data_IF_546260376033
#
_entry.id   IF_546260376033
#
_cell.length_a   1.000
_cell.length_b   1.000
_cell.length_c   1.000
_cell.angle_alpha   90.00
_cell.angle_beta   90.00
_cell.angle_gamma   90.00
#
_symmetry.space_group_name_H-M   'P 1'
#
loop_
_entity.id
_entity.type
_entity.pdbx_description
1 polymer ?
#
# COMPACT_ATOMS: atom_id res chain seq x y z
N UNK A 1 33.39 17.48 -27.10
CA UNK A 1 32.63 16.95 -26.26
C UNK A 1 32.63 15.71 -26.00
N UNK A 2 32.48 14.95 -25.40
CA UNK A 2 33.04 13.70 -24.76
C UNK A 2 31.96 13.12 -25.01
N UNK A 3 31.29 11.59 -25.79
CA UNK A 3 30.30 10.91 -25.33
C UNK A 3 30.09 10.57 -24.18
N UNK A 4 30.40 10.96 -23.26
CA UNK A 4 30.32 10.71 -21.54
C UNK A 4 29.78 11.80 -20.91
N UNK A 5 30.16 13.01 -21.66
CA UNK A 5 29.15 13.97 -21.60
C UNK A 5 27.37 14.25 -22.32
N UNK A 6 27.55 13.45 -23.16
CA UNK A 6 25.72 13.45 -23.84
C UNK A 6 24.70 12.22 -23.23
N UNK A 7 26.14 11.58 -22.13
CA UNK A 7 24.74 10.13 -21.34
C UNK A 7 24.39 11.03 -20.22
N UNK A 8 24.73 12.09 -19.73
CA UNK A 8 24.49 12.78 -18.61
C UNK A 8 23.51 13.97 -18.82
N UNK A 9 23.60 14.20 -19.93
CA UNK A 9 22.72 15.33 -20.54
C UNK A 9 21.15 14.76 -20.75
N UNK A 10 20.98 13.04 -21.12
CA UNK A 10 19.94 12.13 -21.35
C UNK A 10 19.65 11.35 -19.93
N UNK A 11 19.16 11.67 -18.66
CA UNK A 11 19.41 10.94 -17.69
C UNK A 11 19.07 9.44 -18.53
N UNK A 12 19.82 8.76 -17.71
CA UNK A 12 19.87 6.99 -17.86
C UNK A 12 18.86 6.44 -18.39
N UNK A 13 18.85 5.36 -19.84
CA UNK A 13 18.09 5.34 -20.95
C UNK A 13 17.13 3.81 -20.94
N UNK A 14 16.60 4.06 -19.59
CA UNK A 14 15.70 3.35 -18.91
C UNK A 14 14.07 3.99 -18.45
N UNK A 15 13.33 3.12 -18.47
CA UNK A 15 12.03 3.88 -18.52
C UNK A 15 11.97 4.51 -17.19
N UNK A 16 10.70 5.48 -16.54
CA UNK A 16 10.68 6.63 -14.94
C UNK A 16 10.06 5.09 -14.69
N UNK A 17 8.83 4.12 -15.03
CA UNK A 17 8.81 3.41 -14.33
C UNK A 17 9.50 2.22 -13.92
N UNK A 18 10.75 1.83 -14.54
CA UNK A 18 11.78 1.08 -14.11
C UNK A 18 12.91 1.79 -13.29
N UNK A 19 13.02 3.02 -13.74
CA UNK A 19 13.46 3.91 -12.54
C UNK A 19 13.02 3.68 -10.88
N UNK A 20 12.11 4.08 -10.89
CA UNK A 20 10.83 3.89 -10.13
C UNK A 20 11.03 2.19 -9.26
N UNK A 21 10.89 1.76 -9.88
CA UNK A 21 11.05 0.24 -9.64
C UNK A 21 12.32 -0.20 -8.73
N UNK A 22 13.60 -0.04 -9.45
CA UNK A 22 14.69 -0.06 -8.79
C UNK A 22 14.77 1.05 -7.83
N UNK A 23 15.04 2.06 -7.66
CA UNK A 23 15.50 2.60 -6.37
C UNK A 23 14.30 2.47 -5.10
N UNK A 24 12.64 2.47 -5.19
CA UNK A 24 12.07 1.89 -4.17
C UNK A 24 12.12 0.38 -3.27
N UNK A 25 13.06 -0.61 -4.30
CA UNK A 25 13.26 -1.79 -4.23
C UNK A 25 13.14 -2.45 -2.95
N UNK A 26 14.14 -1.41 -2.56
CA UNK A 26 14.87 -1.86 -0.84
C UNK A 26 13.65 -1.86 0.22
N UNK A 27 12.90 -0.38 -0.02
CA UNK A 27 11.55 0.36 0.80
C UNK A 27 10.68 -0.86 0.44
N UNK A 28 9.95 -1.36 -0.20
CA UNK A 28 9.28 -2.39 -0.86
C UNK A 28 9.68 -3.60 -0.04
N UNK A 29 10.62 -4.11 -0.20
CA UNK A 29 11.05 -4.95 0.90
C UNK A 29 11.01 -5.16 2.56
N UNK A 30 11.19 -3.94 2.91
CA UNK A 30 10.84 -3.34 4.16
C UNK A 30 9.46 -2.67 4.47
N UNK A 31 8.84 -2.79 3.73
CA UNK A 31 7.29 -2.41 3.92
C UNK A 31 6.94 -3.79 3.66
N UNK A 32 7.55 -4.59 3.27
CA UNK A 32 6.54 -6.28 3.35
C UNK A 32 7.03 -7.05 4.69
N UNK A 33 8.08 -6.65 5.11
CA UNK A 33 8.71 -6.80 6.57
C UNK A 33 8.37 -6.58 7.65
N UNK A 34 7.73 -5.24 7.76
CA UNK A 34 6.40 -4.46 9.04
C UNK A 34 6.48 -5.55 9.83
N UNK A 35 6.17 -5.54 10.92
CA UNK A 35 5.44 -6.69 11.84
C UNK A 35 4.02 -6.59 11.39
N UNK A 36 3.04 -5.52 11.18
CA UNK A 36 1.91 -5.47 10.76
C UNK A 36 1.71 -6.43 9.41
N UNK A 37 2.76 -6.23 8.34
CA UNK A 37 2.33 -6.90 7.35
C UNK A 37 2.79 -8.50 7.32
N UNK A 38 3.93 -8.65 8.45
CA UNK A 38 4.32 -10.21 8.37
C UNK A 38 3.09 -10.91 9.04
N UNK A 39 2.13 -10.28 10.10
CA UNK A 39 1.23 -10.81 10.44
C UNK A 39 -0.31 -11.37 9.47
N UNK A 40 -0.02 -9.83 8.85
CA UNK A 40 -1.05 -10.21 7.76
C UNK A 40 -1.03 -11.25 6.67
N UNK A 41 -0.05 -11.36 6.11
CA UNK A 41 0.27 -12.40 5.53
C UNK A 41 0.42 -13.82 5.74
N UNK A 42 0.45 -13.85 7.31
CA UNK A 42 0.00 -15.20 8.09
C UNK A 42 -1.28 -15.26 8.10
N UNK A 43 -2.15 -14.17 8.27
CA UNK A 43 -3.73 -14.50 8.09
C UNK A 43 -4.14 -14.15 9.47
N UNK A 44 -3.04 -13.48 10.12
CA UNK A 44 -3.52 -13.49 11.81
C UNK A 44 -3.68 -11.83 11.95
N UNK A 45 -3.61 -11.00 10.89
CA UNK A 45 -4.58 -9.86 11.18
C UNK A 45 -6.03 -9.42 11.76
N UNK A 46 -6.04 -8.73 13.13
CA UNK A 46 -7.33 -8.82 13.79
C UNK A 46 -8.51 -8.01 13.13
N UNK A 47 -9.65 -7.38 13.51
CA UNK A 47 -10.23 -6.97 13.03
C UNK A 47 -10.37 -5.63 13.66
N UNK A 48 -9.67 -4.93 14.90
CA UNK A 48 -9.40 -3.87 14.88
C UNK A 48 -8.09 -3.63 14.42
N UNK A 49 -7.41 -4.48 14.43
CA UNK A 49 -6.30 -3.98 13.15
C UNK A 49 -6.17 -3.40 11.45
N UNK A 50 -7.47 -4.03 11.19
CA UNK A 50 -8.39 -3.93 9.87
C UNK A 50 -8.78 -2.71 9.81
N UNK A 51 -9.87 -2.40 10.76
CA UNK A 51 -10.73 -2.11 10.67
C UNK A 51 -9.69 -0.13 10.73
N UNK A 52 -8.82 -0.31 11.45
CA UNK A 52 -7.84 1.15 11.37
C UNK A 52 -7.16 1.37 10.41
N UNK A 53 -7.00 0.21 9.59
CA UNK A 53 -5.91 0.21 8.40
C UNK A 53 -6.70 0.64 7.29
N UNK A 54 -8.27 0.75 7.32
CA UNK A 54 -9.15 0.87 6.32
C UNK A 54 -9.61 2.20 6.89
N UNK A 55 -9.24 2.96 7.98
CA UNK A 55 -9.41 4.54 8.42
C UNK A 55 -8.35 5.00 7.62
N UNK A 56 -7.24 4.69 7.88
CA UNK A 56 -5.85 5.00 7.60
C UNK A 56 -5.74 5.51 5.91
N UNK A 57 -6.46 4.08 4.88
CA UNK A 57 -6.13 4.03 3.73
C UNK A 57 -7.64 4.92 3.06
N UNK A 58 -8.94 5.04 3.69
CA UNK A 58 -9.75 6.13 3.57
C UNK A 58 -9.04 7.68 3.20
N UNK A 59 -8.52 7.88 4.67
CA UNK A 59 -7.57 9.05 4.85
C UNK A 59 -6.77 9.78 3.77
N UNK A 60 -5.91 8.43 3.49
CA UNK A 60 -4.84 8.68 2.40
C UNK A 60 -5.25 8.38 0.92
N UNK A 61 -6.65 8.02 0.69
CA UNK A 61 -6.63 7.93 -0.32
C UNK A 61 -7.56 9.15 -1.13
N UNK A 62 -8.72 9.65 0.26
CA UNK A 62 -9.24 11.06 0.03
C UNK A 62 -8.11 11.96 -0.61
N UNK A 63 -6.93 12.27 0.64
CA UNK A 63 -5.65 13.01 0.18
C UNK A 63 -5.14 13.24 -1.10
N UNK A 64 -5.05 11.85 -1.64
CA UNK A 64 -4.38 11.41 -3.18
C UNK A 64 -5.19 11.57 -4.03
N UNK A 65 -6.50 11.47 -3.74
CA UNK A 65 -7.95 11.37 -5.07
C UNK A 65 -8.09 13.04 -5.28
N UNK A 66 -8.33 13.36 -4.04
CA UNK A 66 -8.40 15.40 -4.25
C UNK A 66 -7.67 15.83 -4.86
N UNK A 67 -6.48 15.60 -5.02
CA UNK A 67 -5.38 16.32 -5.16
C UNK A 67 -5.48 15.62 -6.91
N UNK A 68 -5.55 14.52 -7.40
CA UNK A 68 -5.11 13.82 -8.54
C UNK A 68 -6.38 14.78 -9.35
N UNK A 69 -7.29 14.73 -8.79
CA UNK A 69 -8.80 15.61 -9.84
C UNK A 69 -8.33 16.53 -9.43
N UNK A 70 -8.07 17.62 -8.35
CA UNK A 70 -7.81 18.70 -9.06
C UNK A 70 -6.37 19.37 -10.05
N UNK A 71 -5.93 18.63 -10.07
CA UNK A 71 -4.31 18.07 -11.29
C UNK A 71 -4.85 17.59 -12.13
N UNK A 72 -5.91 17.19 -12.71
CA UNK A 72 -6.14 16.30 -13.51
C UNK A 72 -6.07 16.62 -14.91
N UNK A 73 -5.48 17.40 -15.22
CA UNK A 73 -5.46 17.99 -16.18
C UNK A 73 -3.74 19.07 -16.79
N UNK A 74 -3.13 18.15 -15.53
CA UNK A 74 -1.40 18.53 -15.34
C UNK A 74 -0.58 17.57 -15.93
N UNK A 75 0.36 18.17 -16.79
CA UNK A 75 1.07 17.00 -17.84
C UNK A 75 1.81 15.96 -16.97
N UNK A 76 2.30 15.98 -16.12
CA UNK A 76 2.66 15.00 -15.46
C UNK A 76 1.50 14.26 -14.35
N UNK A 77 0.57 13.98 -14.67
CA UNK A 77 -0.44 13.73 -13.65
C UNK A 77 -1.89 13.13 -14.98
N UNK A 78 -2.05 13.98 -15.93
CA UNK A 78 -2.94 13.60 -16.56
C UNK A 78 -2.71 11.97 -17.57
N UNK A 79 -1.81 11.93 -17.76
CA UNK A 79 -1.27 10.34 -18.40
C UNK A 79 -1.77 9.30 -17.79
N UNK A 80 -1.88 9.47 -16.38
CA UNK A 80 -1.91 8.82 -15.15
C UNK A 80 -3.49 8.58 -14.73
N UNK A 81 -3.66 9.45 -15.06
CA UNK A 81 -5.21 10.22 -14.12
C UNK A 81 -6.27 8.74 -14.58
N UNK A 82 -6.65 8.15 -13.97
CA UNK A 82 -7.65 6.85 -14.29
C UNK A 82 -8.61 6.53 -12.86
N UNK A 83 -9.34 7.69 -12.81
CA UNK A 83 -10.37 7.61 -11.85
C UNK A 83 -11.74 6.40 -11.74
N UNK A 84 -12.39 6.55 -13.19
CA UNK A 84 -12.82 4.74 -13.14
C UNK A 84 -12.42 3.54 -12.95
N UNK A 85 -11.08 3.04 -12.86
CA UNK A 85 -10.41 1.97 -13.13
C UNK A 85 -9.81 2.05 -11.50
N UNK A 86 -9.52 3.52 -10.83
CA UNK A 86 -8.53 2.83 -9.52
C UNK A 86 -8.72 3.30 -8.57
N UNK A 87 -10.10 4.45 -8.70
CA UNK A 87 -10.04 5.29 -7.38
C UNK A 87 -10.86 4.36 -6.65
N UNK A 88 -10.46 4.74 -4.93
CA UNK A 88 -11.03 3.58 -4.27
C UNK A 88 -11.67 4.07 -2.75
N UNK A 89 -12.05 5.60 -3.38
CA UNK A 89 -12.99 6.06 -2.34
C UNK A 89 -14.20 5.83 -1.91
N UNK A 90 -14.72 5.34 -2.93
CA UNK A 90 -16.26 4.70 -3.21
C UNK A 90 -16.33 3.01 -2.16
N UNK A 91 -14.97 2.90 -2.74
CA UNK A 91 -14.82 0.90 -2.10
C UNK A 91 -14.94 1.09 -0.58
N UNK A 92 -13.78 2.19 -0.21
CA UNK A 92 -13.14 2.72 1.21
C UNK A 92 -14.51 2.78 2.13
N UNK A 93 -15.59 3.96 1.57
CA UNK A 93 -16.82 4.28 2.20
C UNK A 93 -17.72 2.93 2.04
N UNK A 94 -17.85 2.26 1.72
CA UNK A 94 -18.52 1.43 1.26
C UNK A 94 -18.15 0.02 2.48
N UNK A 95 -16.70 -0.33 2.76
CA UNK A 95 -16.07 -1.04 3.59
C UNK A 95 -16.29 -0.69 4.88
N UNK A 96 -16.21 1.12 5.31
CA UNK A 96 -16.20 1.48 6.72
C UNK A 96 -17.46 1.72 6.88
N UNK A 97 -18.62 1.63 6.04
CA UNK A 97 -19.84 1.54 6.75
C UNK A 97 -20.25 0.45 6.87
N UNK A 98 -19.68 -0.46 5.74
CA UNK A 98 -19.94 -2.41 6.70
C UNK A 98 -19.83 -2.31 7.93
N UNK A 99 -18.26 -2.21 8.29
CA UNK A 99 -17.75 -2.05 9.82
C UNK A 99 -18.35 -1.09 10.99
N UNK A 100 -18.79 -0.14 10.82
CA UNK A 100 -18.80 1.07 11.62
C UNK A 100 -20.33 1.60 11.42
N UNK A 101 -21.04 1.51 10.58
CA UNK A 101 -22.60 1.87 10.47
C UNK A 101 -22.46 2.98 9.61
N UNK A 102 -23.87 3.93 9.54
CA UNK A 102 -24.07 4.98 8.69
C UNK A 102 -23.40 6.27 9.05
N UNK A 103 -23.35 6.00 10.65
CA UNK A 103 -22.14 6.87 11.72
C UNK A 103 -20.89 6.89 11.44
N UNK A 104 -20.33 6.14 10.47
CA UNK A 104 -18.62 5.44 10.30
C UNK A 104 -18.01 6.44 10.19
N UNK A 105 -18.26 8.29 10.05
CA UNK A 105 -17.60 9.04 9.20
C UNK A 105 -16.84 9.85 10.72
N UNK A 106 -17.74 9.36 11.48
CA UNK A 106 -17.29 10.38 13.62
C UNK A 106 -16.85 9.11 13.70
N UNK A 107 -15.82 8.17 13.05
CA UNK A 107 -15.30 6.68 14.32
C UNK A 107 -14.25 6.86 13.48
N UNK A 108 -14.05 7.67 12.53
CA UNK A 108 -12.00 7.71 12.14
C UNK A 108 -11.80 8.24 12.91
N UNK A 109 -10.60 7.05 13.43
CA UNK A 109 -9.77 6.94 13.82
C UNK A 109 -8.19 6.51 12.99
N UNK A 110 -7.08 7.72 13.13
CA UNK A 110 -5.92 7.06 12.24
C UNK A 110 -4.48 7.59 13.39
N UNK A 111 -3.71 6.74 12.75
CA UNK A 111 -2.53 6.75 13.83
C UNK A 111 -1.90 8.10 13.34
N UNK A 112 -0.81 8.93 13.84
CA UNK A 112 -0.08 10.18 13.87
C UNK A 112 0.44 10.09 12.08
N UNK A 113 0.91 8.99 11.92
CA UNK A 113 1.71 8.89 10.65
C UNK A 113 0.42 8.86 9.34
N UNK A 114 -0.36 8.75 9.53
CA UNK A 114 -1.25 8.91 8.52
C UNK A 114 -1.77 10.33 7.95
N UNK A 115 -1.82 11.05 9.62
CA UNK A 115 -1.89 12.13 9.40
C UNK A 115 -0.45 13.47 8.66
N UNK A 116 -0.06 12.89 9.07
CA UNK A 116 1.83 13.52 8.40
C UNK A 116 2.03 12.75 6.60
N UNK A 117 1.35 11.05 5.86
CA UNK A 117 0.95 11.44 4.86
C UNK A 117 0.36 12.29 4.23
N UNK A 118 -1.11 12.08 4.78
CA UNK A 118 -2.29 13.41 4.59
C UNK A 118 -1.58 14.62 3.93
N UNK A 119 -1.26 14.71 4.99
CA UNK A 119 -0.37 16.33 4.79
C UNK A 119 0.49 16.73 3.95
N UNK A 120 1.65 15.65 3.42
CA UNK A 120 2.50 15.30 2.49
C UNK A 120 1.79 15.54 0.87
N UNK A 121 1.12 14.76 1.20
CA UNK A 121 0.00 14.53 -0.24
C UNK A 121 -0.56 15.80 -0.71
N UNK A 122 -1.33 16.74 0.23
CA UNK A 122 -1.83 17.94 0.16
C UNK A 122 -0.31 19.27 -0.20
N UNK A 123 0.44 19.21 0.43
CA UNK A 123 1.24 19.60 0.54
C UNK A 123 2.39 19.63 -1.01
N UNK A 124 2.59 18.59 -1.84
CA UNK A 124 3.10 18.46 -3.01
C UNK A 124 2.08 18.65 -4.25
N UNK A 125 0.54 18.59 -3.72
CA UNK A 125 -0.37 19.22 -4.66
C UNK A 125 -0.40 20.26 -5.03
N UNK A 126 0.04 21.17 -3.85
CA UNK A 126 -0.16 22.91 -3.92
C UNK A 126 1.16 23.33 -4.13
N UNK A 127 2.26 22.33 -4.26
CA UNK A 127 3.65 23.40 -4.44
C UNK A 127 4.13 22.35 -5.41
N UNK A 128 4.30 21.06 -6.07
CA UNK A 128 4.72 20.12 -6.89
C UNK A 128 4.05 18.97 -7.51
N UNK A 129 2.51 19.48 -8.03
CA UNK A 129 1.60 18.41 -8.91
C UNK A 129 2.30 17.11 -9.24
N UNK A 130 3.93 17.40 -10.04
CA UNK A 130 4.34 15.96 -10.90
C UNK A 130 4.49 15.15 -9.41
N UNK A 131 5.28 15.21 -8.84
CA UNK A 131 5.17 14.25 -7.77
C UNK A 131 4.02 13.31 -7.32
N UNK A 132 2.84 13.92 -7.22
CA UNK A 132 1.57 12.84 -7.22
C UNK A 132 1.85 11.63 -7.88
N UNK A 133 2.53 11.51 -8.90
CA UNK A 133 3.15 10.28 -9.95
C UNK A 133 3.21 9.35 -9.03
N UNK A 134 4.46 9.90 -8.24
CA UNK A 134 5.37 8.82 -7.31
C UNK A 134 3.90 8.38 -6.33
N UNK A 135 3.45 9.01 -5.55
CA UNK A 135 2.41 8.37 -4.92
C UNK A 135 1.36 7.25 -5.13
N UNK A 136 0.98 7.88 -6.33
CA UNK A 136 -0.52 7.19 -7.33
C UNK A 136 0.16 5.74 -7.48
N UNK A 137 1.29 5.79 -7.90
CA UNK A 137 2.44 4.52 -8.33
C UNK A 137 2.39 3.93 -7.27
N UNK A 138 3.13 4.03 -6.05
CA UNK A 138 3.50 3.33 -4.84
C UNK A 138 1.97 2.93 -4.59
N UNK A 139 0.62 3.64 -4.59
CA UNK A 139 -0.50 2.88 -3.68
C UNK A 139 -1.11 1.94 -4.92
N UNK A 140 -1.63 2.16 -6.14
CA UNK A 140 -2.14 1.31 -7.15
C UNK A 140 -1.30 0.42 -7.56
N UNK A 141 -0.38 0.42 -8.33
CA UNK A 141 0.35 -0.52 -8.50
C UNK A 141 0.77 -1.91 -7.35
N UNK A 142 0.63 -1.26 -6.21
CA UNK A 142 0.52 -2.29 -4.75
C UNK A 142 -0.75 -2.93 -4.74
N UNK A 143 -1.93 -2.30 -4.95
CA UNK A 143 -3.30 -2.68 -4.84
C UNK A 143 -3.32 -3.82 -5.90
N UNK A 144 -3.14 -3.42 -7.16
CA UNK A 144 -3.09 -4.61 -8.30
C UNK A 144 -2.32 -5.13 -8.65
N UNK A 145 -1.11 -5.77 -7.17
CA UNK A 145 -0.34 -6.51 -6.84
C UNK A 145 -0.67 -7.41 -5.72
N UNK A 146 0.15 -6.63 -4.41
CA UNK A 146 -0.18 -7.44 -3.43
C UNK A 146 -1.57 -7.36 -2.61
N UNK A 147 -2.09 -5.94 -2.72
CA UNK A 147 -3.54 -6.11 -2.11
C UNK A 147 -4.02 -6.84 -2.84
N UNK A 148 -4.13 -7.79 -3.99
CA UNK A 148 -5.08 -8.93 -4.64
C UNK A 148 -4.74 -10.15 -3.80
N UNK A 149 -3.50 -10.22 -2.98
CA UNK A 149 -3.35 -11.18 -2.10
C UNK A 149 -3.74 -11.45 -0.81
N UNK A 150 -3.95 -9.86 -0.66
CA UNK A 150 -4.21 -9.33 1.10
C UNK A 150 -5.95 -9.35 1.05
N UNK A 151 -6.13 -8.90 0.04
CA UNK A 151 -8.00 -8.75 0.10
C UNK A 151 -8.34 -10.61 0.38
N UNK A 152 -7.85 -11.73 -0.56
CA UNK A 152 -8.60 -13.18 -0.20
C UNK A 152 -7.70 -13.54 0.80
N UNK A 153 -6.71 -12.84 1.64
CA UNK A 153 -6.04 -13.37 3.05
C UNK A 153 -7.16 -12.95 4.04
N UNK A 154 -7.75 -11.66 3.94
CA UNK A 154 -8.78 -10.56 4.96
C UNK A 154 -9.80 -11.53 4.82
N UNK A 155 -10.52 -12.09 3.40
CA UNK A 155 -11.75 -12.70 3.54
C UNK A 155 -12.10 -13.86 4.43
N UNK A 156 -10.93 -15.19 4.17
CA UNK A 156 -10.34 -15.51 4.22
C UNK A 156 -10.07 -16.39 6.43
N UNK A 157 -9.14 -15.09 6.45
CA UNK A 157 -8.91 -14.67 7.93
C UNK A 157 -10.22 -14.21 8.38
N UNK A 158 -11.10 -13.43 8.55
CA UNK A 158 -12.15 -12.73 9.08
C UNK A 158 -13.55 -13.35 8.44
N UNK A 159 -13.25 -14.61 8.24
CA UNK A 159 -14.93 -14.91 7.61
C UNK A 159 -15.85 -13.86 6.71
N UNK A 160 -15.30 -12.99 5.69
CA UNK A 160 -16.02 -12.33 5.13
C UNK A 160 -16.59 -12.64 3.37
N UNK A 161 -17.54 -11.65 3.05
CA UNK A 161 -17.98 -12.22 1.95
C UNK A 161 -17.18 -11.04 0.91
N UNK A 162 -18.03 -10.74 0.24
CA UNK A 162 -17.54 -9.62 -1.02
C UNK A 162 -17.49 -7.96 -0.31
N UNK A 163 -18.25 -8.18 0.66
CA UNK A 163 -18.52 -6.49 1.95
C UNK A 163 -17.58 -6.72 2.76
N UNK A 164 -16.99 -5.72 3.07
CA UNK A 164 -15.95 -5.49 3.95
C UNK A 164 -14.60 -5.64 3.25
N UNK A 165 -14.38 -5.71 2.46
CA UNK A 165 -13.72 -5.85 1.30
C UNK A 165 -13.53 -5.30 0.22
N UNK A 166 -14.53 -4.35 -0.04
CA UNK A 166 -14.59 -3.59 -1.39
C UNK A 166 -13.02 -3.23 -1.99
N UNK A 167 -12.56 -2.32 -1.06
CA UNK A 167 -11.02 -1.41 -1.21
C UNK A 167 -10.42 -2.53 -2.21
N UNK A 168 -10.35 -4.02 -2.40
CA UNK A 168 -9.24 -4.83 -2.90
C UNK A 168 -9.67 -5.09 -3.97
N UNK A 169 -11.02 -4.28 -4.91
CA UNK A 169 -11.82 -5.00 -5.58
C UNK A 169 -11.97 -3.73 -6.82
N UNK A 170 -11.37 -4.66 -8.27
CA UNK A 170 -11.33 -3.27 -9.37
C UNK A 170 -12.46 -4.05 -10.30
N UNK A 171 -13.55 -3.16 -10.10
CA UNK A 171 -14.37 -3.70 -11.16
C UNK A 171 -14.05 -2.85 -12.45
N UNK A 172 -13.66 -1.69 -12.58
CA UNK A 172 -13.36 -1.06 -13.60
C UNK A 172 -11.68 -1.69 -14.18
N UNK A 173 -11.05 -2.67 -14.06
CA UNK A 173 -10.35 -3.35 -14.21
C UNK A 173 -10.49 -4.83 -14.49
N UNK A 174 -10.41 -5.26 -16.35
CA UNK A 174 -10.36 -6.85 -16.29
C UNK A 174 -9.29 -7.12 -16.13
N UNK A 175 -8.36 -6.76 -16.61
CA UNK A 175 -6.87 -7.75 -16.19
C UNK A 175 -6.02 -6.72 -15.08
N UNK A 176 -5.41 -6.88 -13.90
CA UNK A 176 -4.38 -6.21 -13.53
C UNK A 176 -3.26 -6.42 -14.18
N UNK A 177 -2.79 -7.36 -14.80
CA UNK A 177 -1.73 -7.76 -14.90
C UNK A 177 -1.98 -6.41 -16.57
N UNK A 178 -2.80 -5.99 -17.33
CA UNK A 178 -2.52 -5.46 -18.38
C UNK A 178 -2.80 -4.08 -18.32
N UNK A 179 -3.65 -3.69 -17.01
CA UNK A 179 -3.64 -2.18 -16.42
C UNK A 179 -2.37 -2.13 -16.05
N UNK A 180 -1.61 -2.70 -15.42
CA UNK A 180 -0.17 -2.59 -14.72
C UNK A 180 0.44 -1.78 -16.07
N UNK A 181 0.70 -2.82 -17.02
CA UNK A 181 1.51 -2.20 -18.74
C UNK A 181 0.82 -1.42 -19.20
N UNK A 182 0.06 -1.01 -19.05
CA UNK A 182 -1.07 0.47 -19.62
C UNK A 182 -0.62 1.16 -18.77
N UNK A 183 -0.49 1.33 -17.62
CA UNK A 183 -0.23 2.49 -16.49
C UNK A 183 1.44 2.90 -16.38
N UNK A 184 2.38 2.05 -16.39
CA UNK A 184 3.83 1.83 -16.87
C UNK A 184 3.57 3.00 -17.82
N UNK A 185 2.96 2.31 -19.17
CA UNK A 185 3.55 2.74 -20.17
C UNK A 185 3.43 4.20 -20.28
N UNK A 186 1.67 4.72 -19.82
CA UNK A 186 1.75 6.22 -19.79
C UNK A 186 2.15 6.98 -18.59
N UNK A 187 3.09 6.40 -17.88
CA UNK A 187 3.81 6.91 -17.06
C UNK A 187 4.98 6.67 -17.46
N UNK A 188 5.62 6.44 -18.12
CA UNK A 188 6.71 6.36 -19.30
C UNK A 188 6.74 7.40 -20.34
N UNK A 189 5.30 8.17 -20.71
CA UNK A 189 5.26 9.12 -21.47
C UNK A 189 5.09 10.50 -21.34
N UNK A 190 5.51 10.59 -19.42
CA UNK A 190 5.47 11.69 -18.87
C UNK A 190 6.74 12.12 -19.04
N UNK A 191 6.96 14.01 -19.80
CA UNK A 191 7.93 14.24 -20.12
C UNK A 191 8.35 15.72 -18.67
N UNK A 192 9.66 15.08 -18.00
CA UNK A 192 10.63 15.76 -17.26
C UNK A 192 11.40 16.14 -17.10
N UNK A 193 11.82 17.18 -16.53
CA UNK A 193 13.37 17.66 -16.73
C UNK A 193 14.09 16.85 -15.46
N UNK A 194 15.45 16.54 -15.88
CA UNK A 194 15.99 15.50 -15.22
C UNK A 194 16.19 16.17 -13.69
N UNK A 195 15.79 17.25 -13.17
CA UNK A 195 15.72 17.71 -11.71
C UNK A 195 14.12 16.82 -11.27
N UNK A 196 13.72 17.38 -12.13
CA UNK A 196 11.74 16.39 -11.70
C UNK A 196 12.05 15.67 -11.69
N UNK A 197 12.43 14.55 -12.82
CA UNK A 197 12.55 13.59 -12.24
C UNK A 197 13.30 12.92 -10.77
N UNK A 198 14.35 13.36 -10.61
CA UNK A 198 15.26 13.25 -9.70
C UNK A 198 14.21 13.11 -8.04
N UNK A 199 13.67 14.07 -8.30
CA UNK A 199 12.45 14.58 -7.10
C UNK A 199 11.51 13.52 -7.39
N UNK A 200 10.63 13.15 -8.61
CA UNK A 200 10.01 11.90 -8.38
C UNK A 200 10.00 10.83 -7.68
N UNK A 201 11.99 10.63 -8.33
CA UNK A 201 12.50 8.70 -7.84
C UNK A 201 12.88 9.25 -6.41
N UNK A 202 12.89 10.25 -5.66
CA UNK A 202 13.13 10.46 -3.95
C UNK A 202 11.43 10.60 -3.62
N UNK A 203 10.52 11.21 -3.95
CA UNK A 203 9.53 11.17 -3.78
C UNK A 203 8.82 9.50 -3.51
N UNK A 204 9.29 8.55 -4.37
CA UNK A 204 8.51 7.76 -4.98
C UNK A 204 9.12 6.66 -3.52
N UNK A 205 10.63 6.70 -3.36
CA UNK A 205 11.07 6.13 -2.12
C UNK A 205 10.27 6.66 -0.48
N UNK A 206 10.03 8.08 -0.79
CA UNK A 206 9.13 8.37 0.57
C UNK A 206 8.01 8.18 0.10
N UNK A 207 7.49 8.00 -0.15
CA UNK A 207 5.76 7.56 -0.20
C UNK A 207 6.23 5.82 0.16
N UNK A 208 7.19 4.81 -0.22
CA UNK A 208 7.26 3.74 0.96
C UNK A 208 7.47 4.01 2.63
N UNK A 209 8.39 4.95 2.87
CA UNK A 209 8.59 5.32 4.29
C UNK A 209 6.96 5.85 4.29
N UNK A 210 6.78 6.46 4.41
CA UNK A 210 4.95 6.91 4.84
C UNK A 210 4.37 5.71 5.01
N UNK A 211 4.21 4.95 4.32
CA UNK A 211 3.45 3.38 3.79
C UNK A 211 4.08 2.40 5.40
N UNK A 212 5.48 2.80 5.47
CA UNK A 212 5.91 2.09 6.60
C UNK A 212 5.58 2.46 7.97
N UNK A 213 5.86 3.87 8.12
CA UNK A 213 5.07 4.55 9.31
C UNK A 213 3.95 4.07 9.85
N UNK A 214 2.83 4.16 8.36
CA UNK A 214 1.84 3.84 8.85
C UNK A 214 1.65 2.37 9.67
N UNK A 215 2.20 1.62 8.64
CA UNK A 215 2.24 0.14 9.30
C UNK A 215 2.62 -0.12 10.63
N UNK A 216 3.82 1.04 11.56
CA UNK A 216 4.80 0.56 12.62
C UNK A 216 3.64 1.32 13.49
N UNK A 217 3.17 2.84 13.33
CA UNK A 217 1.94 3.40 14.19
C UNK A 217 1.00 3.16 14.62
N UNK A 218 0.20 2.20 13.46
CA UNK A 218 -1.06 1.21 13.87
C UNK A 218 -1.03 0.22 14.45
N UNK A 219 0.43 -0.57 14.26
CA UNK A 219 1.27 -1.18 15.48
C UNK A 219 1.10 -1.25 16.85
N UNK A 220 1.94 0.41 17.02
CA UNK A 220 1.93 0.58 18.30
C UNK A 220 0.58 1.47 18.81
N UNK A 221 -0.28 1.46 18.47
CA UNK A 221 -1.99 2.35 18.72
C UNK A 221 -2.81 1.34 19.11
N UNK A 222 -2.44 -0.28 19.20
CA UNK A 222 -3.09 -1.24 19.35
C UNK A 222 -2.57 -1.80 20.66
N UNK A 223 -1.16 -1.79 20.42
CA UNK A 223 -0.16 -2.75 21.44
C UNK A 223 -0.19 -1.71 22.73
N UNK A 224 -0.47 -0.69 22.82
CA UNK A 224 -0.64 0.18 24.05
C UNK A 224 -2.10 0.15 24.83
N UNK A 225 -3.06 -0.18 23.76
CA UNK A 225 -4.44 -0.23 24.21
C UNK A 225 -4.73 -1.88 24.98
N UNK A 226 -3.91 -2.85 24.58
CA UNK A 226 -3.98 -3.91 25.01
C UNK A 226 -3.29 -4.02 26.49
N UNK A 227 -2.51 -3.79 25.99
CA UNK A 227 -1.57 -3.11 27.70
C UNK A 227 -1.97 -2.35 28.50
N UNK A 228 -2.83 -1.36 28.21
CA UNK A 228 -4.24 -0.46 29.22
C UNK A 228 -5.07 -1.58 29.63
N UNK A 229 -5.55 -2.22 28.83
CA UNK A 229 -6.64 -3.21 29.37
C UNK A 229 -6.22 -4.76 30.51
N UNK A 230 -5.11 -4.79 30.76
CA UNK A 230 -4.16 -6.05 31.49
C UNK A 230 -3.78 -5.05 32.84
N UNK A 231 -4.21 -3.82 32.51
CA UNK A 231 -3.54 -3.38 33.81
C UNK A 231 -4.42 -3.07 35.53
N UNK A 232 -5.49 -2.96 34.79
CA UNK A 232 -6.80 -2.89 35.81
C UNK A 232 -7.93 -4.19 36.20
N UNK A 233 -6.35 -4.86 37.27
CA UNK A 233 -7.01 -6.19 37.74
C UNK A 233 -6.31 -6.03 39.19
N UNK A 234 -6.81 -5.76 40.42
CA UNK A 234 -6.27 -6.23 41.66
C UNK A 234 -6.71 -7.56 42.11
N UNK A 235 -6.03 -8.50 42.77
CA UNK A 235 -5.92 -9.57 43.23
C UNK A 235 -6.75 -10.00 43.90
N UNK A 236 -7.19 -11.62 44.32
CA UNK A 236 -7.31 -12.51 45.02
C UNK A 236 -8.04 -13.53 44.72
N UNK A 237 -7.10 -15.07 44.78
CA UNK A 237 -8.17 -15.90 44.96
C UNK A 237 -7.37 -17.20 43.96
N UNK A 238 -6.76 -18.32 44.97
CA UNK A 238 -6.11 -19.47 44.57
C UNK A 238 -7.30 -20.50 44.04
N UNK A 239 -6.71 -21.11 42.69
CA UNK A 239 -7.55 -22.72 41.98
C UNK A 239 -6.70 -23.52 41.84
N UNK A 240 -6.53 -24.78 42.50
CA UNK A 240 -5.84 -26.10 41.53
C UNK A 240 -5.72 -26.36 40.25
N UNK A 241 -4.21 -26.89 39.96
CA UNK A 241 -4.16 -27.39 38.77
C UNK A 241 -4.69 -28.66 38.27
N UNK A 242 -5.97 -28.84 37.39
CA UNK A 242 -6.31 -29.82 36.85
C UNK A 242 -5.88 -30.61 35.59
N UNK A 243 -5.40 -31.72 35.50
CA UNK A 243 -4.59 -32.45 34.03
C UNK A 243 -5.76 -32.81 33.47
N UNK A 244 -5.19 -32.67 32.21
CA UNK A 244 -5.17 -33.58 31.22
C UNK A 244 -6.28 -34.24 30.79
N UNK A 245 -6.81 -33.92 28.69
CA UNK A 245 -7.43 -34.83 28.02
C UNK A 245 -6.67 -34.01 26.93
N UNK A 246 -5.77 -35.09 26.81
CA UNK A 246 -5.33 -35.98 25.39
C UNK A 246 -6.42 -35.36 23.71
N UNK A 247 -5.58 -35.12 22.99
CA UNK A 247 -5.50 -36.25 21.66
C UNK A 247 -6.37 -35.63 20.13
N UNK A 248 -6.11 -34.62 19.34
CA UNK A 248 -5.90 -34.98 18.03
C UNK A 248 -5.16 -33.66 17.01
N UNK A 249 -4.37 -34.62 16.30
CA UNK A 249 -3.43 -33.56 15.58
C UNK A 249 -3.81 -32.92 14.41
N UNK A 250 -3.28 -31.16 14.25
CA UNK A 250 -3.77 -30.21 13.74
C UNK A 250 -2.68 -30.68 12.65
N UNK A 251 -3.31 -31.04 11.56
CA UNK A 251 -2.39 -30.94 10.47
C UNK A 251 -1.81 -29.55 10.10
N UNK A 252 -0.62 -29.67 9.83
CA UNK A 252 0.37 -29.10 9.51
C UNK A 252 0.44 -28.66 8.21
N UNK A 253 -1.08 -27.41 7.51
CA UNK A 253 -0.64 -27.21 6.24
C UNK A 253 0.50 -26.48 5.91
N UNK A 254 1.12 -26.25 5.75
CA UNK A 254 2.48 -25.60 5.37
C UNK A 254 2.40 -24.97 3.59
N UNK A 255 1.50 -23.66 4.12
CA UNK A 255 1.55 -23.22 2.73
C UNK A 255 2.53 -22.33 2.54
N UNK A 256 3.58 -23.14 1.67
CA UNK A 256 4.67 -22.67 0.72
C UNK A 256 3.71 -21.52 -0.09
N UNK A 257 3.83 -20.02 0.37
CA UNK A 257 2.88 -19.11 -0.68
C UNK A 257 4.49 -18.24 -1.15
N UNK A 258 4.26 -18.62 -2.74
CA UNK A 258 5.50 -18.56 -3.53
C UNK A 258 6.47 -16.96 -3.43
N UNK A 259 7.46 -17.20 -2.69
CA UNK A 259 8.37 -15.98 -3.36
C UNK A 259 8.37 -15.77 -4.53
N UNK A 260 8.27 -15.03 -5.02
CA UNK A 260 8.21 -14.99 -6.55
C UNK A 260 9.99 -14.82 -6.47
N UNK A 261 10.99 -15.33 -6.46
CA UNK A 261 12.47 -15.25 -7.41
C UNK A 261 12.12 -14.62 -8.39
N UNK A 262 13.15 -13.15 -8.16
CA UNK A 262 13.82 -12.50 -9.47
C UNK A 262 14.55 -12.92 -9.37
N UNK A 263 15.14 -13.97 -9.95
CA UNK A 263 16.22 -14.50 -10.44
C UNK A 263 16.65 -14.20 -12.02
N UNK A 264 17.39 -13.28 -12.59
CA UNK A 264 18.47 -13.66 -13.66
C UNK A 264 17.65 -13.57 -15.01
N UNK A 265 18.22 -12.28 -15.82
CA UNK A 265 18.39 -12.08 -17.22
C UNK A 265 19.51 -11.22 -17.47
N UNK A 266 20.41 -11.24 -17.24
CA UNK A 266 22.07 -10.55 -17.46
C UNK A 266 22.40 -11.20 -18.85
N UNK A 267 22.37 -11.29 -20.25
CA UNK A 267 22.93 -11.25 -21.45
C UNK A 267 21.74 -11.73 -21.85
N UNK A 268 21.42 -11.64 -23.11
CA UNK A 268 22.17 -11.44 -24.76
C UNK A 268 21.58 -10.65 -26.05
N UNK A 269 22.97 -9.81 -25.83
CA UNK A 269 22.79 -9.04 -27.81
C UNK A 269 22.03 -9.69 -28.51
N UNK A 270 21.33 -9.77 -29.51
CA UNK A 270 21.35 -10.12 -30.51
C UNK A 270 19.84 -9.86 -31.74
N UNK A 271 19.62 -9.01 -32.54
CA UNK A 271 18.98 -8.62 -33.63
C UNK A 271 17.54 -8.41 -33.72
N UNK A 272 17.40 -7.59 -34.59
CA UNK A 272 16.17 -6.67 -35.22
C UNK A 272 14.95 -6.26 -34.05
#
# INVERSE_FOLDING_TARGET
MDNTERKVANGDGSDLSEQIKEVTKDSHVRAENTQLMLNYQKGQITLPQYKILLCSLYEIYRALEDELDRHSTHPAVEPIYFPQELARLESLERDLEYFFGAQWKKRVIVPAATHRYTERLREIGRSSPNLLVAHAYTRYLGDLSGGQVLGKITQKSMGLGKEGVAFFSFPGVTSPHRFKQLYRSRMNSIELSVEERRKVLDEAVRAFEFNIEVFDDLQKMLSITEGASDGSGTQNGSIIPLKGISGSPVIKLTLGLCVALATVGIGVYSAF
#
